data_IF_984003863208
#
_entry.id   IF_984003863208
#
_cell.length_a   1.000
_cell.length_b   1.000
_cell.length_c   1.000
_cell.angle_alpha   90.00
_cell.angle_beta   90.00
_cell.angle_gamma   90.00
#
_symmetry.space_group_name_H-M   'P 1'
#
loop_
_entity.id
_entity.type
_entity.pdbx_description
1 polymer ?
#
# COMPACT_ATOMS: atom_id res chain seq x y z
N UNK A 1 28.99 -71.32 -53.15
CA UNK A 1 28.79 -71.02 -51.84
C UNK A 1 28.84 -69.30 -52.12
N UNK A 2 27.16 -68.54 -51.81
CA UNK A 2 26.98 -68.10 -51.84
C UNK A 2 25.72 -67.70 -50.70
N UNK A 3 25.71 -66.91 -49.90
CA UNK A 3 24.83 -66.55 -48.23
C UNK A 3 23.84 -65.34 -48.46
N UNK A 4 22.67 -66.13 -48.54
CA UNK A 4 21.50 -65.13 -48.94
C UNK A 4 20.76 -64.80 -47.67
N UNK A 5 21.72 -63.86 -46.94
CA UNK A 5 21.22 -62.92 -45.36
C UNK A 5 21.42 -61.54 -45.98
N UNK A 6 20.98 -60.91 -46.65
CA UNK A 6 21.26 -59.88 -46.92
C UNK A 6 19.65 -59.16 -47.59
N UNK A 7 18.62 -58.94 -47.36
CA UNK A 7 17.39 -58.48 -47.58
C UNK A 7 16.49 -58.09 -46.66
N UNK A 8 16.06 -57.99 -45.41
CA UNK A 8 15.06 -58.44 -44.52
C UNK A 8 15.51 -56.89 -43.95
N UNK A 9 16.73 -56.46 -43.45
CA UNK A 9 17.26 -55.88 -42.42
C UNK A 9 17.17 -54.77 -42.59
N UNK A 10 17.08 -54.01 -44.03
CA UNK A 10 16.97 -53.00 -44.62
C UNK A 10 15.41 -52.48 -44.94
N UNK A 11 14.29 -53.48 -44.77
CA UNK A 11 12.92 -53.17 -45.02
C UNK A 11 12.20 -52.21 -43.25
N UNK A 12 12.88 -52.95 -42.31
CA UNK A 12 12.46 -53.33 -41.39
C UNK A 12 13.14 -51.37 -40.66
N UNK A 13 14.15 -51.30 -40.61
CA UNK A 13 15.06 -50.47 -40.13
C UNK A 13 14.40 -48.61 -41.29
N UNK A 14 14.00 -49.17 -42.15
CA UNK A 14 13.14 -47.85 -43.02
C UNK A 14 11.61 -47.83 -42.57
N UNK A 15 11.56 -48.61 -42.19
CA UNK A 15 10.28 -48.42 -41.59
C UNK A 15 10.26 -47.75 -40.37
N UNK A 16 11.11 -48.04 -39.26
CA UNK A 16 11.15 -47.78 -38.19
C UNK A 16 11.71 -46.20 -38.22
N UNK A 17 12.40 -45.96 -39.27
CA UNK A 17 12.48 -44.60 -39.54
C UNK A 17 11.48 -43.48 -39.99
N UNK A 18 10.88 -43.63 -40.89
CA UNK A 18 9.36 -42.91 -41.40
C UNK A 18 8.85 -43.30 -40.31
N UNK A 19 8.73 -43.91 -39.25
CA UNK A 19 7.65 -43.80 -38.45
C UNK A 19 8.39 -42.93 -37.23
N UNK A 20 9.65 -42.95 -37.25
CA UNK A 20 10.11 -41.92 -35.98
C UNK A 20 9.99 -40.36 -36.55
N UNK A 21 10.39 -40.76 -38.07
CA UNK A 21 10.03 -39.13 -38.71
C UNK A 21 8.45 -38.19 -38.79
N UNK A 22 7.88 -38.86 -38.56
CA UNK A 22 6.48 -39.08 -38.94
C UNK A 22 6.09 -38.65 -37.55
N UNK A 23 6.54 -38.97 -36.27
CA UNK A 23 6.02 -38.88 -34.99
C UNK A 23 6.60 -37.06 -34.07
N UNK A 24 8.01 -37.30 -34.82
CA UNK A 24 9.09 -35.76 -34.35
C UNK A 24 8.43 -34.78 -35.56
N UNK A 25 7.96 -34.85 -36.61
CA UNK A 25 6.87 -33.89 -37.64
C UNK A 25 5.52 -33.36 -36.82
N UNK A 26 5.19 -34.36 -36.48
CA UNK A 26 3.79 -33.99 -35.55
C UNK A 26 4.40 -33.37 -34.19
N UNK A 27 5.01 -33.93 -33.06
CA UNK A 27 5.67 -33.37 -32.03
C UNK A 27 6.02 -31.78 -32.05
N UNK A 28 6.88 -31.47 -33.60
CA UNK A 28 7.15 -30.17 -33.42
C UNK A 28 6.44 -29.39 -34.38
N UNK A 29 5.59 -30.13 -35.00
CA UNK A 29 4.17 -28.87 -35.47
C UNK A 29 3.32 -28.47 -34.35
N UNK A 30 3.33 -29.32 -33.09
CA UNK A 30 2.62 -29.05 -32.15
C UNK A 30 2.77 -27.62 -31.17
N UNK A 31 4.15 -27.46 -31.22
CA UNK A 31 4.69 -26.35 -30.75
C UNK A 31 4.55 -25.26 -31.31
N UNK A 32 4.49 -25.27 -32.98
CA UNK A 32 3.92 -23.74 -33.65
C UNK A 32 2.53 -23.36 -33.48
N UNK A 33 1.55 -23.85 -33.25
CA UNK A 33 0.63 -23.03 -32.63
C UNK A 33 0.70 -22.44 -31.41
N UNK A 34 1.74 -21.41 -31.63
CA UNK A 34 1.61 -20.11 -30.48
C UNK A 34 0.19 -19.93 -30.26
N UNK A 35 -0.65 -20.48 -29.11
CA UNK A 35 -1.55 -20.33 -28.54
C UNK A 35 -0.82 -18.44 -27.83
N UNK A 36 -1.00 -17.78 -28.25
CA UNK A 36 -0.87 -16.34 -28.00
C UNK A 36 -2.19 -16.07 -26.93
N UNK A 37 -1.51 -17.01 -25.54
CA UNK A 37 -2.05 -16.47 -24.52
C UNK A 37 -2.49 -15.16 -24.18
N UNK A 38 -3.47 -14.14 -24.47
CA UNK A 38 -3.54 -13.25 -24.21
C UNK A 38 -3.12 -13.14 -22.87
N UNK A 39 -2.19 -12.27 -22.56
CA UNK A 39 -1.11 -12.13 -20.85
C UNK A 39 -2.74 -11.37 -20.25
N UNK A 40 -3.40 -12.32 -19.66
CA UNK A 40 -4.42 -11.40 -18.98
C UNK A 40 -3.16 -10.65 -17.83
N UNK A 41 -3.19 -9.44 -18.45
CA UNK A 41 -3.00 -8.78 -17.10
C UNK A 41 -2.91 -9.05 -16.16
N UNK A 42 -2.71 -9.86 -14.66
CA UNK A 42 -3.28 -10.27 -13.67
C UNK A 42 -3.67 -8.85 -13.06
N UNK A 43 -5.22 -8.84 -12.63
CA UNK A 43 -6.19 -7.89 -12.03
C UNK A 43 -5.09 -7.42 -11.02
N UNK A 44 -4.82 -6.18 -10.82
CA UNK A 44 -3.86 -6.19 -9.26
C UNK A 44 -5.22 -5.68 -8.53
N UNK A 45 -5.06 -6.17 -7.46
CA UNK A 45 -5.73 -6.14 -5.82
C UNK A 45 -5.37 -5.63 -5.17
N UNK A 46 -5.40 -4.42 -4.38
CA UNK A 46 -5.10 -4.25 -3.11
C UNK A 46 -6.16 -4.30 -1.97
N UNK A 47 -5.36 -4.31 -0.62
CA UNK A 47 -5.88 -4.22 0.59
C UNK A 47 -6.07 -2.96 1.33
N UNK A 48 -6.73 -2.70 2.06
CA UNK A 48 -7.21 -1.61 2.79
C UNK A 48 -7.36 -1.91 4.25
N UNK A 49 -6.71 -1.83 5.49
CA UNK A 49 -6.48 -2.01 6.31
C UNK A 49 -6.61 -0.36 7.24
N UNK A 50 -7.76 -0.22 7.68
CA UNK A 50 -8.50 0.23 9.00
C UNK A 50 -7.52 0.42 10.26
N UNK A 51 -7.15 1.26 11.32
CA UNK A 51 -6.36 1.52 12.01
C UNK A 51 -7.19 2.53 12.75
N UNK A 52 -8.19 2.24 13.38
CA UNK A 52 -9.06 3.18 14.57
C UNK A 52 -8.54 3.25 15.69
N UNK A 53 -7.95 4.06 16.14
CA UNK A 53 -7.26 4.73 17.74
C UNK A 53 -7.37 5.84 17.69
N UNK A 54 -7.85 6.19 18.68
CA UNK A 54 -7.94 7.55 19.10
C UNK A 54 -6.78 8.26 20.31
N UNK A 55 -6.04 8.60 20.44
CA UNK A 55 -5.29 9.32 21.09
C UNK A 55 -4.30 8.41 20.91
N UNK A 56 -3.47 8.41 19.64
CA UNK A 56 -2.82 7.47 19.54
C UNK A 56 -1.18 7.53 19.81
N UNK A 57 -0.84 9.22 19.96
CA UNK A 57 0.46 9.18 19.92
C UNK A 57 0.55 9.67 21.80
N UNK A 58 -0.71 9.57 22.44
CA UNK A 58 -1.19 9.99 24.21
C UNK A 58 -0.37 8.55 24.72
N UNK A 59 -0.07 8.90 26.02
CA UNK A 59 0.24 7.61 26.70
C UNK A 59 -0.55 6.72 27.11
N UNK A 60 -1.82 6.73 26.48
CA UNK A 60 -2.74 5.89 26.74
C UNK A 60 -4.34 5.65 25.23
N UNK A 61 -3.78 5.25 23.98
CA UNK A 61 -4.25 4.79 23.01
C UNK A 61 -5.65 4.37 22.96
N UNK A 62 -6.52 4.52 22.84
CA UNK A 62 -7.69 4.16 22.77
C UNK A 62 -8.39 3.36 21.51
N UNK A 63 -7.99 2.09 21.36
CA UNK A 63 -8.55 1.11 20.37
C UNK A 63 -9.80 1.42 20.00
N UNK A 64 -10.98 1.62 19.42
CA UNK A 64 -11.74 1.95 18.74
C UNK A 64 -12.85 0.50 17.93
N UNK A 65 -12.79 -0.40 18.80
CA UNK A 65 -13.83 -1.66 18.82
C UNK A 65 -15.37 -1.68 18.27
N UNK A 66 -15.49 -2.07 17.56
CA UNK A 66 -17.37 -2.56 17.50
C UNK A 66 -17.86 -1.14 16.82
N UNK A 67 -16.64 -0.53 15.84
CA UNK A 67 -16.75 0.71 15.41
C UNK A 67 -17.21 -0.17 13.51
N UNK A 68 -18.14 0.24 12.82
CA UNK A 68 -18.50 -0.02 11.91
C UNK A 68 -18.07 0.79 10.50
N UNK A 69 -17.44 0.42 9.58
CA UNK A 69 -16.79 0.85 8.31
C UNK A 69 -17.14 0.45 7.14
N UNK A 70 -17.86 1.04 6.04
CA UNK A 70 -18.24 0.79 4.53
C UNK A 70 -17.40 1.36 3.64
N UNK A 71 -16.80 0.59 2.67
CA UNK A 71 -15.90 1.27 1.24
C UNK A 71 -16.80 1.47 0.37
N UNK A 72 -16.58 2.35 -0.81
CA UNK A 72 -16.88 1.90 -1.90
C UNK A 72 -15.53 2.81 -2.99
N UNK A 73 -15.75 2.10 -4.15
CA UNK A 73 -14.55 2.58 -5.23
C UNK A 73 -15.24 3.94 -5.96
N UNK A 74 -14.92 4.92 -5.68
CA UNK A 74 -15.51 6.29 -6.71
C UNK A 74 -14.52 6.76 -7.84
N UNK A 75 -13.70 6.38 -8.12
CA UNK A 75 -12.71 6.27 -9.45
C UNK A 75 -12.03 4.93 -9.64
N UNK A 76 -12.21 4.51 -11.23
CA UNK A 76 -10.97 4.20 -11.31
C UNK A 76 -9.95 4.60 -11.39
N UNK A 77 -8.64 3.92 -11.87
CA UNK A 77 -7.22 4.59 -11.32
C UNK A 77 -6.27 3.90 -13.06
N UNK A 78 -5.70 4.74 -13.75
CA UNK A 78 -5.00 3.82 -14.67
C UNK A 78 -3.26 4.15 -13.73
N UNK A 79 -2.74 3.69 -14.08
CA UNK A 79 -1.20 3.32 -13.62
C UNK A 79 -0.13 3.73 -14.60
N UNK A 80 1.25 4.27 -14.64
CA UNK A 80 2.09 3.68 -15.03
C UNK A 80 2.79 2.41 -15.12
N UNK A 81 4.10 2.61 -15.75
CA UNK A 81 4.18 1.15 -15.79
C UNK A 81 5.19 0.97 -14.82
N UNK A 82 5.69 1.75 -13.81
CA UNK A 82 6.17 1.35 -12.52
C UNK A 82 5.20 1.49 -11.67
N UNK A 83 4.19 1.10 -11.78
CA UNK A 83 3.01 1.01 -10.67
C UNK A 83 2.34 2.33 -10.23
N UNK A 84 2.78 3.87 -10.78
CA UNK A 84 2.58 4.75 -9.93
C UNK A 84 1.24 5.23 -10.66
N UNK A 85 0.05 5.70 -9.86
CA UNK A 85 -0.97 6.46 -10.36
C UNK A 85 -0.75 7.74 -11.38
N UNK A 86 -0.92 7.21 -12.53
CA UNK A 86 -1.02 8.06 -13.31
C UNK A 86 -2.29 9.53 -13.65
N UNK A 87 -3.88 8.69 -13.45
CA UNK A 87 -4.84 9.72 -13.42
C UNK A 87 -5.91 8.60 -12.82
N UNK A 88 -7.62 9.43 -12.78
CA UNK A 88 -8.69 8.54 -11.90
C UNK A 88 -9.63 9.27 -12.90
N UNK A 89 -10.42 8.31 -12.94
CA UNK A 89 -11.99 7.95 -13.31
C UNK A 89 -13.22 7.91 -12.83
N UNK A 90 -13.89 8.82 -12.91
CA UNK A 90 -15.60 8.63 -11.21
C UNK A 90 -15.86 7.52 -12.51
N UNK A 91 -16.43 6.54 -11.17
CA UNK A 91 -17.32 5.33 -11.80
C UNK A 91 -18.94 6.18 -12.33
N UNK A 92 -19.75 5.54 -12.60
CA UNK A 92 -21.10 5.65 -12.97
C UNK A 92 -21.80 6.41 -11.91
N UNK A 93 -22.26 5.62 -10.69
CA UNK A 93 -22.59 6.05 -9.65
C UNK A 93 -22.34 7.05 -9.19
N UNK A 94 -21.16 7.93 -9.34
CA UNK A 94 -20.82 9.50 -9.00
C UNK A 94 -20.75 10.05 -10.07
N UNK A 95 -21.22 10.17 -11.15
CA UNK A 95 -20.31 10.94 -12.16
C UNK A 95 -21.36 12.58 -11.86
N UNK A 96 -22.33 12.23 -11.24
CA UNK A 96 -22.50 13.69 -10.90
C UNK A 96 -21.68 14.73 -9.61
N UNK A 97 -20.61 13.67 -8.62
CA UNK A 97 -19.92 14.42 -8.23
C UNK A 97 -18.39 13.88 -8.84
N UNK A 98 -17.82 14.37 -10.17
CA UNK A 98 -16.59 14.31 -10.83
C UNK A 98 -15.99 15.67 -9.96
N UNK A 99 -14.42 15.12 -9.99
CA UNK A 99 -13.35 15.99 -9.18
C UNK A 99 -12.60 15.82 -10.38
N UNK A 100 -11.54 16.67 -10.55
CA UNK A 100 -10.07 16.93 -10.76
C UNK A 100 -9.19 15.94 -9.37
N UNK A 101 -9.32 14.58 -9.14
CA UNK A 101 -8.53 14.03 -7.91
C UNK A 101 -7.65 14.20 -7.79
N UNK A 102 -6.63 14.55 -9.34
CA UNK A 102 -4.88 14.82 -9.06
C UNK A 102 -4.76 16.09 -8.40
N UNK A 103 -5.69 17.11 -8.70
CA UNK A 103 -5.35 18.53 -8.60
C UNK A 103 -5.77 18.62 -7.41
N UNK A 104 -6.59 18.20 -6.09
CA UNK A 104 -7.67 18.30 -5.04
C UNK A 104 -6.50 18.36 -3.74
N UNK A 105 -7.15 20.19 -3.86
CA UNK A 105 -6.05 20.20 -1.69
C UNK A 105 -6.88 19.28 -1.05
N UNK A 106 -6.25 19.41 0.14
CA UNK A 106 -6.75 18.52 1.33
C UNK A 106 -7.78 18.93 1.81
N UNK A 107 -8.09 20.22 1.31
CA UNK A 107 -9.74 20.60 2.17
C UNK A 107 -10.65 20.21 0.87
N UNK A 108 -10.37 20.18 -0.23
CA UNK A 108 -11.17 19.60 -1.44
C UNK A 108 -11.47 18.27 -1.24
N UNK A 109 -10.50 17.48 -0.81
CA UNK A 109 -10.56 15.80 -0.39
C UNK A 109 -11.37 16.07 0.16
N UNK A 110 -11.48 16.84 1.14
CA UNK A 110 -12.24 16.66 2.41
C UNK A 110 -13.62 16.92 2.48
N UNK A 111 -14.34 18.26 1.50
CA UNK A 111 -15.50 18.42 1.18
C UNK A 111 -15.78 17.56 0.41
N UNK A 112 -15.30 16.74 -0.94
CA UNK A 112 -15.88 15.89 -1.56
C UNK A 112 -16.01 14.67 -1.18
N UNK A 113 -15.07 14.13 -0.15
CA UNK A 113 -15.69 12.91 0.54
C UNK A 113 -16.68 13.02 1.23
N UNK A 114 -17.11 14.02 2.32
CA UNK A 114 -18.42 14.35 2.52
C UNK A 114 -19.83 14.19 1.67
N UNK A 115 -19.42 15.13 0.59
CA UNK A 115 -20.60 14.97 -0.27
C UNK A 115 -20.97 13.34 -0.90
N UNK A 116 -19.28 12.58 -1.73
CA UNK A 116 -19.73 11.17 -1.77
C UNK A 116 -20.45 10.13 -0.49
N UNK A 117 -20.16 10.78 0.40
CA UNK A 117 -20.72 10.10 1.94
C UNK A 117 -22.40 9.86 1.93
N UNK A 118 -22.75 11.48 1.50
CA UNK A 118 -24.12 11.77 1.61
C UNK A 118 -24.68 11.09 0.51
N UNK A 119 -23.90 11.02 -0.54
CA UNK A 119 -24.66 10.36 -1.88
C UNK A 119 -24.64 8.49 -1.63
N UNK A 120 -23.43 8.06 -1.18
CA UNK A 120 -23.53 7.05 -1.05
C UNK A 120 -24.55 6.15 -0.13
N UNK A 121 -24.61 6.80 1.12
CA UNK A 121 -25.78 6.68 2.10
C UNK A 121 -27.08 6.64 1.64
N UNK A 122 -27.41 7.89 0.87
CA UNK A 122 -28.39 8.20 0.29
C UNK A 122 -28.88 6.97 -0.79
N UNK A 123 -28.24 6.65 -1.79
CA UNK A 123 -28.16 5.78 -2.52
C UNK A 123 -27.66 4.62 -2.33
N UNK A 124 -27.68 4.02 -1.38
CA UNK A 124 -26.89 2.34 -0.53
C UNK A 124 -25.54 1.77 -1.61
N UNK A 125 -24.72 2.72 -2.14
CA UNK A 125 -23.49 2.78 -3.11
C UNK A 125 -22.34 2.04 -2.26
N UNK A 126 -22.69 1.74 -0.91
CA UNK A 126 -21.30 0.83 -0.21
C UNK A 126 -21.23 -0.71 -0.85
N UNK A 127 -20.27 -0.89 -1.08
CA UNK A 127 -19.92 -2.36 -2.04
C UNK A 127 -19.77 -2.93 -0.54
N UNK A 128 -18.93 -3.07 0.28
CA UNK A 128 -18.44 -3.90 1.17
C UNK A 128 -18.81 -2.62 2.79
N UNK A 129 -18.71 -3.66 3.64
CA UNK A 129 -18.79 -3.39 5.12
C UNK A 129 -17.96 -4.30 5.91
N UNK A 130 -17.73 -3.44 6.82
CA UNK A 130 -17.12 -4.63 7.94
C UNK A 130 -16.70 -4.22 9.25
N UNK A 131 -16.67 -4.43 10.73
CA UNK A 131 -16.44 -3.89 11.74
C UNK A 131 -15.19 -4.53 12.67
N UNK A 132 -14.52 -3.31 13.12
CA UNK A 132 -13.35 -3.24 13.88
C UNK A 132 -13.48 -4.23 14.95
N UNK A 133 -12.63 -5.38 15.13
CA UNK A 133 -11.78 -6.19 15.78
C UNK A 133 -11.59 -5.43 17.18
N UNK A 134 -11.19 -6.43 18.37
CA UNK A 134 -10.60 -5.58 19.72
C UNK A 134 -9.24 -4.97 19.98
N UNK A 135 -8.52 -4.79 18.82
CA UNK A 135 -7.27 -3.85 18.38
C UNK A 135 -7.80 -2.60 18.16
N UNK A 136 -9.08 -2.58 16.85
CA UNK A 136 -9.13 -1.19 16.23
C UNK A 136 -8.95 -1.55 14.98
N UNK A 137 -9.08 -2.44 14.59
CA UNK A 137 -8.38 -3.20 12.99
C UNK A 137 -9.98 -3.71 12.39
N UNK A 138 -9.85 -3.31 11.09
CA UNK A 138 -11.04 -4.27 9.93
C UNK A 138 -9.70 -3.94 8.84
N UNK A 139 -9.74 -5.22 7.84
CA UNK A 139 -9.28 -5.36 7.00
C UNK A 139 -9.86 -5.73 5.70
N UNK A 140 -10.37 -4.89 4.46
CA UNK A 140 -10.56 -5.30 3.27
C UNK A 140 -10.01 -5.46 2.53
N UNK A 141 -9.99 -7.30 1.60
CA UNK A 141 -9.55 -7.53 1.09
C UNK A 141 -10.02 -7.45 -0.96
N UNK A 142 -9.08 -8.31 -1.50
CA UNK A 142 -9.47 -8.24 -2.99
C UNK A 142 -9.97 -6.43 -3.56
N UNK A 143 -9.68 -5.66 -3.32
CA UNK A 143 -10.18 -4.17 -3.93
C UNK A 143 -9.92 -4.20 -5.19
N UNK A 144 -10.23 -4.25 -6.01
CA UNK A 144 -9.78 -3.45 -7.68
C UNK A 144 -9.28 -1.77 -7.54
N UNK A 145 -7.76 -1.77 -8.11
CA UNK A 145 -7.25 -0.26 -7.67
C UNK A 145 -8.29 0.57 -7.87
N UNK A 146 -7.82 1.64 -7.17
CA UNK A 146 -9.01 2.71 -7.53
C UNK A 146 -8.79 3.56 -6.48
N UNK A 147 -9.78 5.25 -6.54
CA UNK A 147 -10.09 5.77 -5.52
C UNK A 147 -10.86 5.50 -5.16
N UNK A 148 -11.12 5.38 -3.30
CA UNK A 148 -11.98 4.44 -2.91
C UNK A 148 -12.52 5.70 -1.59
N UNK A 149 -13.89 5.94 -1.44
CA UNK A 149 -14.36 6.75 0.11
C UNK A 149 -14.12 5.68 1.23
N UNK A 150 -14.23 5.75 2.32
CA UNK A 150 -14.34 5.15 3.63
C UNK A 150 -15.12 5.85 4.46
N UNK A 151 -16.03 5.57 5.01
CA UNK A 151 -17.49 5.97 6.20
C UNK A 151 -17.12 5.44 7.04
N UNK A 152 -17.21 5.37 8.71
CA UNK A 152 -17.70 5.16 9.43
C UNK A 152 -19.13 5.05 9.39
N UNK A 153 -19.90 4.43 9.41
CA UNK A 153 -21.16 4.09 9.26
C UNK A 153 -21.93 4.02 10.62
N UNK A 154 -21.38 3.17 11.48
CA UNK A 154 -22.01 3.13 12.71
C UNK A 154 -20.81 2.78 13.61
N UNK A 155 -20.92 3.55 14.69
CA UNK A 155 -20.16 3.15 16.21
C UNK A 155 -20.54 2.97 17.16
N UNK A 156 -19.96 2.31 17.59
CA UNK A 156 -20.15 1.12 18.93
C UNK A 156 -20.53 1.93 19.92
N UNK A 157 -21.45 2.25 21.39
CA UNK A 157 -21.72 2.49 22.29
C UNK A 157 -21.06 3.37 23.00
N UNK A 158 -19.57 2.74 23.34
CA UNK A 158 -18.28 3.15 23.67
C UNK A 158 -17.34 4.08 23.00
N UNK A 159 -18.38 4.32 21.69
CA UNK A 159 -17.02 5.14 20.99
C UNK A 159 -17.59 6.19 20.32
N UNK A 160 -19.48 6.19 20.72
CA UNK A 160 -19.97 7.72 19.84
C UNK A 160 -19.48 9.04 20.90
N UNK A 161 -18.43 9.25 21.56
CA UNK A 161 -17.96 9.90 21.41
C UNK A 161 -16.96 10.83 20.56
N UNK A 162 -16.63 9.77 19.99
CA UNK A 162 -15.35 10.49 18.15
C UNK A 162 -16.37 10.31 17.31
N UNK A 163 -15.86 11.48 17.23
CA UNK A 163 -16.52 11.41 15.60
C UNK A 163 -15.37 11.36 14.45
N UNK A 164 -16.11 11.08 13.39
CA UNK A 164 -14.83 10.95 12.11
C UNK A 164 -15.49 10.74 11.12
N UNK A 165 -14.94 12.38 9.90
CA UNK A 165 -15.04 12.39 9.24
C UNK A 165 -15.11 11.44 8.13
N UNK A 166 -16.03 10.92 6.80
CA UNK A 166 -15.01 10.16 5.42
C UNK A 166 -14.49 10.60 4.80
N UNK A 167 -13.34 9.89 4.46
CA UNK A 167 -12.54 10.57 3.57
C UNK A 167 -12.02 9.49 2.60
N UNK A 168 -10.73 9.61 1.96
CA UNK A 168 -10.77 9.27 0.43
C UNK A 168 -9.12 8.42 0.01
N UNK A 169 -9.22 7.27 -0.10
CA UNK A 169 -7.62 6.66 -0.31
C UNK A 169 -7.62 6.14 -1.69
N UNK A 170 -6.61 6.06 -2.04
CA UNK A 170 -5.80 5.61 -3.63
C UNK A 170 -5.69 4.06 -2.97
N UNK A 171 -5.78 3.13 -4.10
CA UNK A 171 -5.48 1.75 -3.91
C UNK A 171 -4.71 1.67 -5.26
N UNK A 172 -3.75 1.70 -5.65
CA UNK A 172 -2.37 1.94 -5.17
C UNK A 172 -1.99 2.95 -4.40
N UNK A 173 -1.36 2.87 -3.42
CA UNK A 173 -1.49 4.64 -2.70
C UNK A 173 0.07 5.27 -3.74
N UNK A 174 -0.94 6.98 -3.66
CA UNK A 174 -0.05 7.73 -4.40
C UNK A 174 1.35 7.76 -3.49
N UNK A 175 2.68 7.49 -3.92
CA UNK A 175 4.38 7.29 -3.31
C UNK A 175 4.98 7.57 -4.70
N UNK A 176 6.34 8.18 -4.31
CA UNK A 176 7.46 8.99 -5.26
C UNK A 176 7.76 7.43 -5.59
N UNK A 177 8.27 5.81 -5.59
CA UNK A 177 8.86 4.66 -5.57
C UNK A 177 7.82 4.07 -4.83
N UNK A 178 7.32 2.72 -6.24
CA UNK A 178 6.88 1.43 -6.10
C UNK A 178 4.89 1.65 -5.73
N UNK A 179 4.18 0.83 -7.23
CA UNK A 179 2.74 1.22 -6.02
C UNK A 179 2.92 0.00 -4.71
N UNK A 180 2.33 0.85 -3.98
CA UNK A 180 1.52 0.39 -2.56
C UNK A 180 0.42 -0.39 -2.22
N UNK A 181 0.35 -1.52 -2.50
CA UNK A 181 -1.17 -2.11 -2.60
C UNK A 181 -1.65 -2.80 -1.16
N UNK A 182 -0.81 -2.15 -0.25
CA UNK A 182 -1.02 -2.63 1.01
C UNK A 182 -1.33 -1.49 1.98
N UNK A 183 -2.35 -1.24 1.93
CA UNK A 183 -2.37 0.50 2.67
C UNK A 183 -3.25 0.00 3.82
N UNK A 184 -2.76 1.11 5.01
CA UNK A 184 -3.26 1.10 6.07
C UNK A 184 -3.04 2.30 6.72
N UNK A 185 -4.75 2.83 6.48
CA UNK A 185 -5.46 3.85 6.96
C UNK A 185 -5.78 4.35 8.51
N UNK A 186 -5.15 5.38 8.89
CA UNK A 186 -5.47 5.90 10.20
C UNK A 186 -7.12 7.05 10.64
N UNK A 187 -7.93 6.82 10.90
CA UNK A 187 -9.28 7.45 10.69
C UNK A 187 -8.92 8.73 11.44
N UNK A 188 -9.17 9.93 11.05
CA UNK A 188 -9.02 11.36 11.67
C UNK A 188 -10.37 11.40 12.46
N UNK A 189 -10.07 11.17 14.03
CA UNK A 189 -11.35 11.49 14.77
C UNK A 189 -11.20 12.69 15.90
N UNK A 190 -12.24 13.37 16.41
CA UNK A 190 -12.63 14.61 17.02
C UNK A 190 -13.75 14.35 18.05
N UNK A 191 -13.27 14.90 19.52
CA UNK A 191 -14.69 15.12 20.25
C UNK A 191 -15.62 15.90 20.13
N UNK A 192 -16.93 15.66 20.18
CA UNK A 192 -18.14 16.67 20.93
C UNK A 192 -17.88 17.94 21.56
N UNK A 193 -16.57 17.82 22.26
CA UNK A 193 -16.85 18.67 23.46
C UNK A 193 -15.36 19.85 22.87
N UNK A 194 -15.46 21.09 23.28
CA UNK A 194 -14.97 21.93 23.12
C UNK A 194 -14.00 21.52 23.94
N UNK A 195 -12.62 21.64 24.00
CA UNK A 195 -11.30 21.42 24.63
C UNK A 195 -11.95 22.96 25.42
N UNK A 196 -12.56 22.72 27.11
CA UNK A 196 -11.63 23.61 28.07
C UNK A 196 -10.86 24.32 27.93
N UNK A 197 -10.85 25.62 28.10
CA UNK A 197 -10.00 26.64 28.16
C UNK A 197 -9.08 26.31 28.95
N UNK A 198 -7.85 26.17 29.41
CA UNK A 198 -6.74 25.93 30.55
C UNK A 198 -7.62 26.47 31.68
N UNK A 199 -8.29 26.76 32.87
CA UNK A 199 -8.51 27.23 34.13
C UNK A 199 -7.50 27.99 34.56
N UNK A 200 -7.28 29.25 34.35
CA UNK A 200 -6.31 30.23 34.75
C UNK A 200 -6.32 30.47 35.73
N UNK A 201 -5.82 29.59 37.16
CA UNK A 201 -6.23 29.46 38.63
C UNK A 201 -6.10 31.30 39.18
N UNK A 202 -7.19 31.92 39.36
CA UNK A 202 -6.87 33.06 39.57
C UNK A 202 -7.19 33.15 41.09
N UNK A 203 -5.42 33.46 41.54
CA UNK A 203 -5.26 34.24 42.94
C UNK A 203 -5.68 35.57 43.22
N UNK A 204 -6.32 35.86 43.99
CA UNK A 204 -6.37 37.10 44.62
C UNK A 204 -5.57 37.61 45.47
N UNK A 205 -4.74 38.64 44.82
CA UNK A 205 -3.88 39.89 45.78
C UNK A 205 -2.71 39.70 45.32
N UNK A 206 -2.19 40.56 44.60
CA UNK A 206 -1.29 42.03 44.52
C UNK A 206 -1.76 42.86 43.67
N UNK A 207 -1.13 43.98 43.29
CA UNK A 207 -0.66 45.46 42.46
C UNK A 207 -0.45 46.29 43.08
N UNK A 208 0.10 46.87 42.54
CA UNK A 208 0.61 47.26 41.35
C UNK A 208 2.34 47.28 40.93
N UNK A 209 2.53 47.63 40.28
CA UNK A 209 3.98 48.11 39.77
C UNK A 209 4.43 48.16 37.97
N UNK A 210 4.58 48.65 37.38
CA UNK A 210 4.90 49.51 36.29
C UNK A 210 6.05 50.10 35.85
N UNK A 211 6.85 50.26 34.36
CA UNK A 211 6.72 49.53 33.89
C UNK A 211 8.28 48.81 33.59
N UNK A 212 8.51 48.15 32.94
CA UNK A 212 10.21 48.03 31.97
C UNK A 212 10.90 47.07 31.76
N UNK A 213 11.28 46.62 30.46
CA UNK A 213 12.52 45.70 29.59
C UNK A 213 12.04 45.04 28.80
N UNK A 214 12.41 45.19 27.46
CA UNK A 214 12.48 44.51 26.58
C UNK A 214 13.75 43.89 26.75
N UNK A 215 13.32 42.57 26.47
CA UNK A 215 14.40 41.07 27.01
C UNK A 215 14.47 40.74 25.88
N UNK A 216 15.14 39.95 25.02
CA UNK A 216 15.41 39.13 23.92
C UNK A 216 16.47 38.14 24.08
N UNK A 217 15.79 36.90 24.42
CA UNK A 217 17.09 35.69 23.84
C UNK A 217 18.25 35.42 24.83
N UNK A 218 18.28 34.44 25.31
CA UNK A 218 19.76 33.79 25.42
C UNK A 218 20.18 33.01 27.00
N UNK A 219 20.27 31.77 26.73
CA UNK A 219 21.08 30.91 27.38
C UNK A 219 20.48 30.66 28.89
N UNK A 220 21.14 29.30 29.55
CA UNK A 220 22.03 27.74 29.10
C UNK A 220 21.67 27.00 30.16
N UNK A 221 21.27 25.86 30.06
CA UNK A 221 21.99 24.98 29.78
C UNK A 221 22.19 23.45 31.00
N UNK A 222 21.97 22.39 30.85
CA UNK A 222 22.22 21.38 31.94
C UNK A 222 21.66 20.08 31.71
N UNK A 223 22.35 19.55 30.89
CA UNK A 223 22.65 17.87 30.47
C UNK A 223 20.96 17.33 30.66
N UNK A 224 20.69 16.27 29.57
CA UNK A 224 21.68 15.12 29.13
C UNK A 224 21.88 14.81 27.51
N UNK A 225 23.20 14.53 27.24
CA UNK A 225 23.64 14.38 25.69
C UNK A 225 23.61 13.08 26.05
N UNK A 226 23.50 12.18 25.06
CA UNK A 226 23.89 11.02 24.96
C UNK A 226 23.00 9.77 24.82
N UNK A 227 22.43 9.39 24.01
CA UNK A 227 22.03 8.28 23.18
C UNK A 227 21.52 8.63 21.95
N UNK A 228 21.18 9.66 21.34
CA UNK A 228 20.79 9.53 20.36
C UNK A 228 21.30 9.34 18.96
N UNK A 229 23.01 9.60 18.87
CA UNK A 229 24.28 9.55 17.97
C UNK A 229 24.20 8.03 18.13
N UNK A 230 23.96 6.88 18.85
CA UNK A 230 24.82 5.20 18.41
C UNK A 230 23.47 4.91 17.46
N UNK A 231 22.00 5.44 17.39
CA UNK A 231 21.42 4.30 16.67
C UNK A 231 21.73 4.89 15.07
N UNK A 232 21.92 6.10 15.14
CA UNK A 232 22.40 6.83 13.09
C UNK A 232 23.53 5.88 12.95
N UNK A 233 24.43 5.98 13.54
CA UNK A 233 25.79 5.01 13.23
C UNK A 233 25.82 3.67 13.28
N UNK A 234 24.66 2.71 14.25
CA UNK A 234 24.39 1.61 13.65
C UNK A 234 23.72 1.15 12.48
N UNK A 235 22.43 2.13 12.17
CA UNK A 235 21.94 1.98 10.69
C UNK A 235 22.58 2.32 9.43
N UNK A 236 23.56 3.11 9.78
CA UNK A 236 24.43 4.02 8.68
C UNK A 236 25.64 2.23 8.40
N UNK A 237 26.15 1.68 9.56
CA UNK A 237 27.07 0.87 9.60
C UNK A 237 26.64 -0.61 8.84
N UNK A 238 25.26 -0.92 9.17
CA UNK A 238 24.40 -2.11 8.74
C UNK A 238 23.99 -1.72 7.40
N UNK A 239 23.74 -0.62 6.66
CA UNK A 239 23.20 -0.42 5.48
C UNK A 239 24.88 -0.43 4.30
N UNK A 240 25.78 0.16 5.31
CA UNK A 240 26.78 0.35 3.92
C UNK A 240 27.73 -1.74 4.27
N UNK A 241 27.22 -2.02 5.72
CA UNK A 241 27.84 -3.84 5.23
C UNK A 241 26.84 -4.16 4.41
N UNK A 242 25.45 -4.17 4.15
CA UNK A 242 24.26 -4.82 3.28
C UNK A 242 25.00 -4.34 2.05
N UNK A 243 25.06 -3.06 1.65
CA UNK A 243 25.72 -3.07 0.19
C UNK A 243 26.63 -3.23 -0.62
N UNK A 244 28.35 -3.67 0.46
CA UNK A 244 29.35 -4.34 0.76
C UNK A 244 29.33 -5.58 -0.07
N UNK A 245 28.10 -6.29 0.88
CA UNK A 245 27.83 -7.57 1.34
C UNK A 245 27.30 -7.94 -1.03
N UNK A 246 26.41 -7.11 -1.12
CA UNK A 246 26.13 -7.68 -2.49
C UNK A 246 27.02 -6.94 -3.30
N UNK A 247 27.94 -6.45 -3.30
CA UNK A 247 28.89 -6.12 -4.55
C UNK A 247 30.23 -7.47 -4.26
N UNK A 248 30.20 -8.23 -3.13
CA UNK A 248 31.18 -9.20 -3.05
C UNK A 248 30.83 -10.73 -3.64
N UNK A 249 29.14 -10.94 -3.67
CA UNK A 249 29.05 -12.27 -4.15
C UNK A 249 29.05 -11.83 -6.25
N UNK A 250 28.94 -10.06 -6.25
CA UNK A 250 29.00 -10.30 -8.14
C UNK A 250 30.96 -10.30 -8.11
N UNK A 251 31.54 -10.09 -7.05
CA UNK A 251 32.79 -10.11 -7.28
C UNK A 251 33.41 -11.71 -7.59
N UNK A 252 32.92 -12.46 -6.38
CA UNK A 252 33.47 -13.99 -5.82
C UNK A 252 32.82 -14.66 -7.47
N UNK A 253 31.85 -14.09 -8.18
CA UNK A 253 31.49 -15.40 -9.22
C UNK A 253 31.86 -14.92 -10.32
N UNK A 254 33.05 -13.83 -10.30
CA UNK A 254 33.98 -13.29 -11.85
C UNK A 254 35.07 -14.47 -11.68
N UNK A 255 35.53 -14.35 -10.15
CA UNK A 255 36.99 -15.38 -9.75
C UNK A 255 36.86 -16.76 -9.88
N UNK A 256 35.98 -17.48 -9.95
CA UNK A 256 35.55 -18.43 -10.13
C UNK A 256 35.66 -19.35 -11.48
N UNK A 257 35.29 -18.58 -12.53
CA UNK A 257 35.49 -18.62 -13.78
C UNK A 257 36.88 -18.63 -14.55
N UNK A 258 37.81 -18.03 -13.60
CA UNK A 258 39.04 -17.87 -14.28
C UNK A 258 40.18 -18.78 -14.02
N UNK A 259 39.55 -19.66 -12.81
CA UNK A 259 40.74 -20.86 -12.32
C UNK A 259 40.50 -22.31 -12.68
N UNK A 260 39.62 -22.42 -12.99
CA UNK A 260 38.68 -24.04 -13.56
C UNK A 260 39.13 -24.27 -14.71
N UNK A 261 40.24 -24.23 -15.40
CA UNK A 261 40.57 -24.39 -16.66
C UNK A 261 41.76 -24.10 -17.67
N UNK A 262 43.10 -25.09 -17.02
CA UNK A 262 44.00 -25.74 -17.57
C UNK A 262 44.41 -27.22 -17.16
N UNK A 263 44.67 -28.16 -18.34
CA UNK A 263 45.44 -29.58 -18.05
C UNK A 263 46.92 -29.22 -17.50
#
# INVERSE_FOLDING_TARGET
MLDPHSGSEYGAARIAAMIAATITIILTGLVSFGFMVPYAQADSFGTLTINAVWGRDTAAPKSLAGDTYAIVRVATVTTNSNGSVSSYKTVSDFSGLTADWERLTSSEYHDAAKKLAAHAAKNKLYQHSGTTNAAGQLTFQNLPLGLYLVSRTDSAKANKAYDCDPFLISIPGSGDTAADLNITVEPKFSTSTPPTPPEHEHNPGEMPGNPGVIGNTGAAVGGIAGVAAVILVIAFAVLKLRVRYRSDDTESSHQFRADGGKA
#
